data_IF_992340290830
#
_entry.id   IF_992340290830
#
_cell.length_a   1.000
_cell.length_b   1.000
_cell.length_c   1.000
_cell.angle_alpha   90.00
_cell.angle_beta   90.00
_cell.angle_gamma   90.00
#
_symmetry.space_group_name_H-M   'P 1'
#
loop_
_entity.id
_entity.type
_entity.pdbx_description
1 polymer ?
#
# COMPACT_ATOMS: atom_id res chain seq x y z
N UNK A 1 -1.09 3.30 -0.37
CA UNK A 1 -0.24 2.99 -0.43
C UNK A 1 0.51 2.07 0.81
N UNK A 2 0.30 0.68 0.86
CA UNK A 2 1.17 0.18 1.77
C UNK A 2 2.22 0.16 2.26
N UNK A 3 3.09 -0.17 3.72
CA UNK A 3 4.43 -0.03 3.74
C UNK A 3 4.72 1.35 4.28
N UNK A 4 3.88 2.67 4.08
CA UNK A 4 4.08 3.53 4.60
C UNK A 4 4.64 4.34 5.98
N UNK A 5 5.35 4.63 6.30
CA UNK A 5 5.83 4.81 7.76
C UNK A 5 5.47 6.27 8.22
N UNK A 6 4.61 6.39 9.32
CA UNK A 6 4.18 7.44 9.72
C UNK A 6 5.09 7.98 11.46
N UNK A 7 5.57 8.61 11.69
CA UNK A 7 6.31 9.48 12.81
C UNK A 7 5.70 10.37 13.36
N UNK A 8 4.98 9.79 14.69
CA UNK A 8 4.20 10.71 15.71
C UNK A 8 5.36 11.20 16.80
N UNK A 9 5.68 12.57 16.43
CA UNK A 9 6.74 12.74 17.29
C UNK A 9 6.64 12.74 18.82
N UNK A 10 7.30 12.74 19.89
CA UNK A 10 6.89 12.65 21.27
C UNK A 10 5.91 11.48 21.29
N UNK A 11 5.27 10.62 21.18
CA UNK A 11 4.14 9.49 21.22
C UNK A 11 4.58 8.70 21.65
N UNK A 12 6.11 8.63 21.78
CA UNK A 12 6.63 7.10 21.46
C UNK A 12 6.54 6.92 23.01
N UNK A 13 7.87 5.56 23.99
CA UNK A 13 8.16 5.14 24.76
C UNK A 13 8.74 6.26 26.12
N UNK A 14 8.55 7.00 27.22
CA UNK A 14 9.02 7.61 28.13
C UNK A 14 10.85 7.19 28.27
N UNK A 15 11.65 8.07 28.08
CA UNK A 15 12.87 7.57 28.66
C UNK A 15 13.22 7.19 30.13
N UNK A 16 13.94 6.43 30.26
CA UNK A 16 14.23 5.58 31.38
C UNK A 16 15.07 7.00 32.28
N UNK A 17 15.27 6.91 34.01
CA UNK A 17 15.76 7.86 34.16
C UNK A 17 16.19 9.39 33.33
N UNK A 18 15.61 9.81 32.50
CA UNK A 18 15.28 10.71 31.72
C UNK A 18 14.53 11.76 31.51
N UNK A 19 14.29 12.91 30.86
CA UNK A 19 13.68 14.09 30.48
C UNK A 19 13.27 14.12 29.10
N UNK A 20 11.83 13.34 28.88
CA UNK A 20 11.31 13.57 27.44
C UNK A 20 10.55 12.25 27.19
N UNK A 21 10.08 12.32 25.59
CA UNK A 21 9.38 10.88 25.23
C UNK A 21 9.96 10.49 23.87
N UNK A 22 10.48 9.25 23.18
CA UNK A 22 10.51 8.94 22.00
C UNK A 22 9.37 9.38 20.84
N UNK A 23 9.88 8.96 20.03
CA UNK A 23 8.41 9.01 18.32
C UNK A 23 8.20 7.50 18.37
N UNK A 24 6.67 7.49 18.36
CA UNK A 24 6.05 6.56 17.86
C UNK A 24 6.18 6.42 16.18
N UNK A 25 6.99 5.26 15.29
CA UNK A 25 6.73 5.30 14.15
C UNK A 25 5.19 4.13 13.72
N UNK A 26 4.72 4.45 13.14
CA UNK A 26 3.39 3.76 12.59
C UNK A 26 3.77 3.36 10.94
N UNK A 27 3.61 1.69 10.96
CA UNK A 27 2.92 1.25 9.54
C UNK A 27 1.43 1.26 9.16
N UNK A 28 1.78 1.74 7.89
CA UNK A 28 0.31 1.19 7.49
C UNK A 28 0.37 0.27 6.59
N UNK A 29 -0.58 -0.61 6.97
CA UNK A 29 -0.45 -2.19 5.81
C UNK A 29 -2.37 -1.76 5.40
N UNK A 30 -2.23 -1.92 4.32
CA UNK A 30 -3.60 -2.19 3.70
C UNK A 30 -3.78 -3.33 3.09
N UNK A 31 -4.55 -3.96 3.51
CA UNK A 31 -5.37 -5.53 3.15
C UNK A 31 -5.75 -4.89 2.00
N UNK A 32 -5.94 -5.99 1.35
CA UNK A 32 -6.78 -6.33 -0.02
C UNK A 32 -7.83 -7.36 0.23
N UNK A 33 -9.18 -6.99 0.16
CA UNK A 33 -10.25 -7.97 0.25
C UNK A 33 -9.67 -9.02 -0.97
N UNK A 34 -9.53 -10.64 -0.45
CA UNK A 34 -9.85 -11.52 -1.48
C UNK A 34 -11.14 -12.06 -1.69
N UNK A 35 -12.29 -12.33 -1.31
CA UNK A 35 -13.55 -11.99 -2.02
C UNK A 35 -14.21 -11.15 -1.78
N UNK A 36 -14.96 -10.95 -3.12
CA UNK A 36 -15.23 -9.45 -3.68
C UNK A 36 -17.12 -10.31 -4.30
N UNK A 37 -17.84 -9.13 -4.17
CA UNK A 37 -19.08 -9.53 -4.88
C UNK A 37 -19.21 -9.25 -5.86
N UNK A 38 -20.19 -9.30 -6.91
CA UNK A 38 -20.54 -8.71 -8.44
C UNK A 38 -20.02 -7.39 -8.32
N UNK A 39 -21.18 -6.33 -7.54
CA UNK A 39 -20.89 -5.11 -7.59
C UNK A 39 -19.49 -4.77 -7.61
N UNK A 40 -19.08 -5.04 -6.37
CA UNK A 40 -17.50 -4.74 -5.68
C UNK A 40 -16.58 -4.84 -7.05
N UNK A 41 -16.48 -5.96 -8.04
CA UNK A 41 -15.81 -5.82 -8.94
C UNK A 41 -16.10 -5.16 -10.10
N UNK A 42 -17.19 -4.91 -10.21
CA UNK A 42 -17.88 -3.42 -11.20
C UNK A 42 -17.17 -2.40 -11.24
N UNK A 43 -17.42 -1.94 -9.64
CA UNK A 43 -16.48 -0.74 -9.42
C UNK A 43 -15.29 -0.23 -9.34
N UNK A 44 -14.37 -1.87 -9.03
CA UNK A 44 -13.03 -2.09 -9.10
C UNK A 44 -12.67 -2.19 -10.89
N UNK A 45 -13.38 -2.54 -11.71
CA UNK A 45 -13.24 -2.36 -13.49
C UNK A 45 -13.61 -0.72 -13.77
N UNK A 46 -14.00 -0.16 -12.97
CA UNK A 46 -14.66 0.97 -13.60
C UNK A 46 -13.44 2.05 -13.18
N UNK A 47 -13.53 2.02 -12.23
CA UNK A 47 -11.96 2.63 -11.38
C UNK A 47 -10.55 2.69 -11.74
N UNK A 48 -10.49 1.36 -12.49
CA UNK A 48 -9.20 0.83 -13.24
C UNK A 48 -9.59 1.17 -14.67
N UNK A 49 -10.68 1.37 -15.55
CA UNK A 49 -10.54 2.36 -16.37
C UNK A 49 -10.12 3.65 -16.89
N UNK A 50 -10.48 3.97 -15.18
CA UNK A 50 -9.91 5.74 -15.14
C UNK A 50 -8.67 6.02 -14.30
N UNK A 51 -7.90 4.90 -14.11
CA UNK A 51 -6.69 4.93 -13.74
C UNK A 51 -5.22 4.75 -15.05
N UNK A 52 -4.96 6.09 -14.99
CA UNK A 52 -3.78 6.45 -15.80
C UNK A 52 -2.29 5.13 -16.26
N UNK A 53 -2.08 4.49 -15.26
CA UNK A 53 -1.02 3.42 -15.18
C UNK A 53 -0.09 4.15 -14.95
N UNK A 54 -0.10 5.36 -13.74
CA UNK A 54 1.28 6.08 -13.12
C UNK A 54 0.81 5.94 -11.49
N UNK A 55 -0.45 5.51 -11.13
CA UNK A 55 0.04 5.31 -9.63
C UNK A 55 -0.35 3.97 -8.59
N UNK A 56 0.15 2.66 -9.96
CA UNK A 56 0.51 1.62 -9.36
C UNK A 56 2.18 1.01 -9.83
N UNK A 57 2.90 1.33 -8.83
CA UNK A 57 4.01 1.06 -9.82
C UNK A 57 4.18 -0.66 -9.05
N UNK A 58 3.42 -1.38 -8.22
CA UNK A 58 3.56 -2.40 -8.25
C UNK A 58 3.18 -3.49 -9.47
N UNK A 59 2.40 -3.19 -9.98
CA UNK A 59 1.14 -3.63 -10.98
C UNK A 59 2.01 -4.01 -12.39
N UNK A 60 3.17 -3.27 -12.66
CA UNK A 60 3.94 -3.41 -14.04
C UNK A 60 4.53 -4.37 -13.69
N UNK A 61 5.18 -4.96 -11.71
CA UNK A 61 5.69 -6.54 -12.48
C UNK A 61 5.19 -7.93 -12.86
N UNK A 62 4.00 -7.72 -12.83
CA UNK A 62 3.70 -9.30 -13.17
C UNK A 62 2.96 -9.59 -14.79
N UNK A 63 2.12 -8.25 -14.96
CA UNK A 63 1.95 -8.25 -16.22
C UNK A 63 3.40 -8.43 -17.78
N UNK A 64 4.23 -7.62 -17.17
CA UNK A 64 5.31 -7.63 -18.34
C UNK A 64 5.89 -8.58 -18.35
N UNK A 65 6.16 -9.01 -17.16
CA UNK A 65 7.07 -10.58 -16.88
C UNK A 65 6.13 -11.62 -17.82
N UNK A 66 4.73 -11.21 -18.13
CA UNK A 66 4.49 -12.66 -18.81
C UNK A 66 4.44 -12.22 -19.72
N UNK A 67 4.47 -11.32 -20.65
CA UNK A 67 4.18 -10.80 -21.82
C UNK A 67 5.65 -10.96 -22.13
N UNK A 68 6.68 -10.95 -21.44
CA UNK A 68 8.41 -11.31 -21.96
C UNK A 68 8.42 -12.73 -22.16
N UNK A 69 7.83 -13.51 -21.50
CA UNK A 69 7.64 -15.32 -21.40
C UNK A 69 7.33 -15.41 -22.78
N UNK A 70 6.06 -14.45 -23.19
CA UNK A 70 4.87 -15.37 -24.23
C UNK A 70 5.46 -14.61 -25.73
N UNK A 71 5.93 -13.49 -25.96
CA UNK A 71 6.47 -12.66 -26.58
C UNK A 71 7.23 -12.46 -27.08
N UNK A 72 8.27 -13.70 -27.86
CA UNK A 72 9.80 -13.32 -27.87
C UNK A 72 11.16 -13.38 -27.17
#
# INVERSE_FOLDING_TARGET
>A
QSGKQLRVRGAGMPVLQGRGRGDMVVEIAVETPTKLTKEQKAILEQFRETETGEECPESRGFFDRLKDAFGA
#
